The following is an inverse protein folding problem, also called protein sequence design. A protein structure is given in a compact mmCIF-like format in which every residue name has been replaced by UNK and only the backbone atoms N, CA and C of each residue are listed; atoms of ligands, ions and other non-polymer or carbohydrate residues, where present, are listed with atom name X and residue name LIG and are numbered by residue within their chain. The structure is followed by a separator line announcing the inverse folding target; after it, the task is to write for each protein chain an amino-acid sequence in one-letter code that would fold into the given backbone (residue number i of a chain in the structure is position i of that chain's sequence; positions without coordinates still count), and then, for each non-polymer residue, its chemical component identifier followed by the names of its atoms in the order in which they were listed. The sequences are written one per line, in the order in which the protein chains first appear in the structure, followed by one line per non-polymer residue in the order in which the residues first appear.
data_IF_576982032978
#
_entry.id   IF_576982032978
#
_cell.length_a   1.000
_cell.length_b   1.000
_cell.length_c   1.000
_cell.angle_alpha   90.00
_cell.angle_beta   90.00
_cell.angle_gamma   90.00
#
_symmetry.space_group_name_H-M   'P 1'
#
loop_
_entity.id
_entity.type
_entity.pdbx_description
1 polymer ?
#
# COMPACT_ATOMS: atom_id res chain seq x y z
N UNK A 1 21.31 4.34 4.93
CA UNK A 1 20.53 3.82 3.84
C UNK A 1 19.14 3.26 4.30
N UNK A 2 18.28 3.95 5.00
CA UNK A 2 17.22 3.43 5.49
C UNK A 2 16.32 2.27 4.85
N UNK A 3 16.04 1.48 4.99
CA UNK A 3 15.16 0.50 3.90
C UNK A 3 13.44 0.93 4.25
N UNK A 4 13.25 0.98 3.22
CA UNK A 4 11.89 1.49 2.70
C UNK A 4 11.03 0.96 3.94
N UNK A 5 10.21 1.96 4.76
CA UNK A 5 9.33 1.18 6.10
C UNK A 5 8.68 0.01 5.44
N UNK A 6 8.68 -0.44 6.38
CA UNK A 6 8.00 -2.02 6.67
C UNK A 6 6.67 -2.70 5.89
N UNK A 7 6.63 -3.66 5.29
CA UNK A 7 5.18 -4.00 4.95
C UNK A 7 4.17 -3.48 5.89
N UNK A 8 3.06 -3.43 5.27
CA UNK A 8 1.93 -2.30 5.71
C UNK A 8 1.93 -0.98 6.16
N UNK A 9 2.93 -0.02 5.97
CA UNK A 9 2.87 1.18 6.13
C UNK A 9 1.98 1.77 5.06
N UNK A 10 1.04 2.60 5.42
CA UNK A 10 0.42 3.71 4.70
C UNK A 10 0.94 4.68 4.58
N UNK A 11 1.17 5.30 3.05
CA UNK A 11 1.64 6.67 2.73
C UNK A 11 0.50 7.32 2.24
N UNK A 12 0.64 8.81 2.11
CA UNK A 12 -0.45 9.40 1.10
C UNK A 12 0.23 10.41 0.32
N UNK A 13 -0.40 10.43 -0.91
CA UNK A 13 0.49 11.73 -1.67
C UNK A 13 -0.05 11.88 -2.74
N UNK A 14 -0.09 13.11 -3.70
CA UNK A 14 -1.10 13.90 -4.18
C UNK A 14 -2.86 12.80 -4.67
N UNK A 15 -3.00 12.65 -3.70
CA UNK A 15 -4.62 11.94 -3.26
C UNK A 15 -4.66 10.70 -2.89
N UNK A 16 -3.56 10.57 -3.25
CA UNK A 16 -3.70 8.75 -3.21
C UNK A 16 -2.95 7.62 -2.17
N UNK A 17 -3.57 6.88 -1.70
CA UNK A 17 -2.84 6.22 -0.33
C UNK A 17 -2.07 4.93 -1.13
N UNK A 18 -1.17 4.85 -0.54
CA UNK A 18 0.12 3.70 -0.96
C UNK A 18 0.46 3.12 0.38
N UNK A 19 0.34 1.47 -0.60
CA UNK A 19 1.16 0.45 0.56
C UNK A 19 1.86 -0.34 0.17
N UNK A 20 2.85 -0.45 1.27
CA UNK A 20 3.91 -1.38 0.52
C UNK A 20 3.37 -2.97 1.37
N UNK A 21 3.56 -3.59 0.20
CA UNK A 21 3.58 -4.93 0.20
C UNK A 21 4.05 -6.04 -0.36
N UNK A 22 4.63 -7.41 0.28
CA UNK A 22 5.42 -7.83 -0.13
C UNK A 22 5.55 -8.04 -1.92
N UNK A 23 6.70 -8.43 -2.38
CA UNK A 23 6.57 -8.83 -4.19
C UNK A 23 5.35 -10.12 -4.13
N UNK A 24 4.85 -9.88 -5.73
CA UNK A 24 3.67 -10.69 -5.99
C UNK A 24 2.00 -10.72 -5.10
N UNK A 25 2.00 -10.01 -4.18
CA UNK A 25 0.67 -9.64 -3.58
C UNK A 25 -0.25 -9.47 -4.56
N UNK A 26 -0.06 -9.12 -5.70
CA UNK A 26 -1.38 -9.13 -6.82
C UNK A 26 -1.46 -10.55 -7.19
N UNK A 27 -1.13 -11.77 -7.09
CA UNK A 27 -1.28 -13.01 -7.69
C UNK A 27 -2.22 -13.32 -6.64
N UNK A 28 -3.37 -13.79 -8.09
CA UNK A 28 -4.49 -14.70 -7.15
C UNK A 28 -5.85 -13.44 -7.13
N UNK A 29 -5.18 -12.26 -7.03
CA UNK A 29 -6.09 -11.32 -6.82
C UNK A 29 -7.04 -10.46 -8.23
N UNK A 30 -8.16 -10.16 -8.45
CA UNK A 30 -8.56 -9.15 -9.30
C UNK A 30 -9.12 -7.88 -8.58
N UNK A 31 -7.90 -6.79 -8.10
CA UNK A 31 -7.84 -5.25 -7.68
C UNK A 31 -8.94 -4.73 -8.67
N UNK A 32 -9.76 -4.29 -8.00
CA UNK A 32 -10.70 -2.75 -8.42
C UNK A 32 -10.16 -1.84 -9.24
N UNK A 33 -10.70 -0.89 -9.74
CA UNK A 33 -9.84 -0.30 -10.52
C UNK A 33 -9.75 0.97 -9.99
N UNK A 34 -9.91 1.22 -8.84
CA UNK A 34 -9.03 2.30 -8.14
C UNK A 34 -7.95 1.83 -7.03
N UNK A 35 -7.43 1.20 -7.35
CA UNK A 35 -6.51 0.27 -6.71
C UNK A 35 -5.52 -0.42 -8.05
N UNK A 36 -4.31 -0.11 -7.84
CA UNK A 36 -3.05 -0.44 -8.76
C UNK A 36 -2.12 -0.95 -8.30
N UNK A 37 -1.65 -1.86 -8.91
CA UNK A 37 -0.67 -2.74 -8.23
C UNK A 37 0.83 -2.33 -8.72
N UNK A 38 1.75 -1.91 -8.49
CA UNK A 38 2.92 -1.22 -9.36
C UNK A 38 4.33 -2.28 -8.76
N UNK A 39 4.78 -2.66 -9.32
CA UNK A 39 5.30 -3.79 -9.10
C UNK A 39 7.04 -3.01 -9.23
N UNK A 40 7.85 -3.02 -8.25
CA UNK A 40 9.38 -2.36 -8.07
C UNK A 40 9.32 -0.78 -8.04
N UNK A 41 7.80 -0.14 -7.46
CA UNK A 41 8.13 1.14 -7.04
C UNK A 41 8.81 1.48 -5.89
N UNK A 42 9.87 2.69 -6.56
CA UNK A 42 10.66 2.66 -5.26
C UNK A 42 10.12 4.05 -4.92
N UNK A 43 10.21 4.30 -3.28
CA UNK A 43 9.55 5.63 -2.53
C UNK A 43 11.23 6.11 -2.98
N UNK A 44 11.26 7.68 -3.60
CA UNK A 44 12.53 8.11 -3.91
C UNK A 44 12.40 9.39 -2.82
N UNK A 45 12.89 9.19 -1.24
CA UNK A 45 12.79 9.82 -0.56
C UNK A 45 12.64 9.47 0.69
N UNK A 46 13.56 9.28 1.71
CA UNK A 46 13.00 9.49 3.19
C UNK A 46 12.02 10.47 3.54
N UNK A 47 10.82 10.44 4.15
CA UNK A 47 9.75 11.35 4.58
C UNK A 47 10.92 12.36 5.37
N UNK A 48 11.31 13.15 4.97
CA UNK A 48 11.77 14.43 5.63
C UNK A 48 10.87 14.77 6.71
N UNK A 49 10.83 14.49 7.96
CA UNK A 49 9.91 15.00 9.18
C UNK A 49 9.24 16.45 8.57
N UNK A 50 10.04 17.24 7.70
CA UNK A 50 10.00 18.68 7.88
C UNK A 50 10.07 19.43 6.25
N UNK A 51 10.33 18.23 5.16
CA UNK A 51 10.46 18.97 3.82
C UNK A 51 9.46 19.44 3.21
N UNK A 52 9.18 21.02 3.00
CA UNK A 52 8.02 21.43 2.52
C UNK A 52 7.74 20.82 1.06
N UNK A 53 8.01 19.90 -0.07
CA UNK A 53 7.90 19.17 -0.75
C UNK A 53 6.62 18.31 -0.77
N UNK A 54 5.60 17.93 -1.55
CA UNK A 54 5.04 17.10 -1.69
C UNK A 54 4.86 14.97 -1.99
N UNK A 55 5.91 15.39 -0.73
CA UNK A 55 6.51 14.16 -0.87
C UNK A 55 5.47 12.76 0.02
N UNK A 56 5.60 11.29 -0.50
CA UNK A 56 4.66 10.78 0.07
C UNK A 56 4.75 10.52 1.81
N UNK A 57 3.57 11.00 2.51
CA UNK A 57 3.77 11.10 4.64
C UNK A 57 3.41 10.08 4.72
N UNK A 58 3.99 9.25 5.94
CA UNK A 58 3.57 7.82 6.20
C UNK A 58 2.53 8.34 7.39
N UNK A 59 1.46 8.00 7.28
CA UNK A 59 -0.52 8.50 7.75
C UNK A 59 -0.27 7.32 8.43
N UNK A 60 0.18 5.69 8.13
CA UNK A 60 0.21 4.55 9.20
C UNK A 60 1.15 3.84 8.98
N UNK A 61 1.78 3.64 10.65
CA UNK A 61 2.91 2.43 10.68
C UNK A 61 2.38 1.11 11.57
N UNK A 62 2.18 0.03 11.47
CA UNK A 62 2.34 -1.26 12.15
C UNK A 62 2.87 -0.82 13.66
N UNK A 63 2.58 -1.16 14.84
CA UNK A 63 2.89 -1.27 16.11
C UNK A 63 3.50 -2.72 16.00
N UNK A 64 3.32 -3.90 15.72
CA UNK A 64 3.89 -5.04 15.51
C UNK A 64 4.88 -5.29 14.69
N UNK A 65 5.09 -6.51 15.53
CA UNK A 65 6.35 -7.18 15.09
C UNK A 65 5.82 -8.07 13.46
N UNK A 66 5.00 -8.05 13.25
CA UNK A 66 4.16 -8.69 11.94
C UNK A 66 3.57 -7.40 11.00
N UNK A 67 4.49 -6.95 9.81
CA UNK A 67 4.33 -5.61 9.42
C UNK A 67 3.05 -5.90 8.46
N UNK A 68 3.28 -7.21 8.02
CA UNK A 68 1.93 -7.85 7.12
C UNK A 68 0.53 -7.61 7.42
N UNK A 69 0.04 -6.54 6.39
CA UNK A 69 -2.14 -7.24 6.26
C UNK A 69 -1.71 -8.35 5.43
N UNK A 70 -2.13 -9.40 5.31
CA UNK A 70 -2.05 -10.47 4.11
C UNK A 70 -3.06 -10.07 3.05
N UNK A 71 -2.68 -10.43 2.26
CA UNK A 71 -3.32 -9.49 0.61
C UNK A 71 -4.40 -9.65 0.39
N UNK A 72 -4.74 -11.20 1.06
CA UNK A 72 -6.99 -10.95 0.57
C UNK A 72 -7.51 -9.97 1.42
N UNK A 73 -6.73 -10.39 2.97
CA UNK A 73 -7.17 -8.95 4.26
C UNK A 73 -7.55 -7.72 3.02
N UNK A 74 -6.44 -7.04 2.57
CA UNK A 74 -6.62 -5.78 1.95
C UNK A 74 -7.15 -5.83 0.74
N UNK A 75 -7.41 -6.27 0.14
CA UNK A 75 -8.25 -7.05 -1.14
C UNK A 75 -9.87 -6.49 -0.62
N UNK A 76 -10.30 -7.36 0.24
CA UNK A 76 -11.49 -7.54 0.55
C UNK A 76 -11.96 -5.76 1.24
N UNK A 77 -11.05 -5.26 2.00
CA UNK A 77 -11.12 -4.13 2.33
C UNK A 77 -11.42 -2.84 1.16
N UNK A 78 -9.98 -3.04 0.00
CA UNK A 78 -10.41 -2.19 -0.93
C UNK A 78 -11.92 -2.17 -2.05
N UNK A 79 -12.34 -3.61 -1.88
CA UNK A 79 -13.18 -3.96 -2.69
C UNK A 79 -14.44 -3.35 -1.80
N UNK A 80 -14.45 -3.36 -0.48
CA UNK A 80 -15.37 -2.54 0.12
C UNK A 80 -15.42 -1.48 0.10
N UNK A 81 -14.55 -0.57 0.16
CA UNK A 81 -14.17 0.80 0.00
C UNK A 81 -14.76 1.48 -1.42
N UNK A 82 -14.31 0.47 -2.38
CA UNK A 82 -14.97 0.81 -3.86
C UNK A 82 -16.46 0.16 -4.28
N UNK A 83 -16.90 -0.09 -2.92
CA UNK A 83 -18.35 -0.24 -3.19
C UNK A 83 -18.86 -1.73 -4.38
N UNK A 84 -17.88 -2.33 -4.71
CA UNK A 84 -17.82 -3.79 -5.16
C UNK A 84 -17.37 -5.71 -4.51
N UNK A 85 -18.21 -6.14 -5.10
CA UNK A 85 -17.43 -7.50 -4.48
C UNK A 85 -16.52 -8.34 -5.09
N UNK A 86 -15.77 -8.73 -3.59
CA UNK A 86 -14.35 -9.50 -4.19
C UNK A 86 -14.39 -10.05 -4.96
N UNK A 87 -13.67 -10.56 -6.25
CA UNK A 87 -13.35 -11.50 -7.39
C UNK A 87 -12.03 -11.92 -7.35
N UNK A 88 -11.67 -13.30 -7.80
CA UNK A 88 -11.06 -14.01 -8.04
C UNK A 88 -10.49 -14.52 -9.70
N UNK A 89 -9.50 -14.36 -9.86
CA UNK A 89 -9.06 -15.08 -11.84
C UNK A 89 -9.43 -16.31 -11.65
N UNK A 90 -9.79 -17.26 -12.60
CA UNK A 90 -10.19 -18.30 -12.63
C UNK A 90 -9.23 -19.05 -12.56
#
# INVERSE_FOLDING_TARGET
MELLPRAGCVYSASGRWWWIVPPRSDSGLNWPGIAEYSVGAVLTGAPERNAAAEGPRLIHRPEGTVPYTHPLVLHIAVCAVAGVSPSWPD
#
